data_IF_358529815725
#
_entry.id   IF_358529815725
#
_cell.length_a   1.000
_cell.length_b   1.000
_cell.length_c   1.000
_cell.angle_alpha   90.00
_cell.angle_beta   90.00
_cell.angle_gamma   90.00
#
_symmetry.space_group_name_H-M   'P 1'
#
loop_
_entity.id
_entity.type
_entity.pdbx_description
1 polymer ?
#
# COMPACT_ATOMS: atom_id res chain seq x y z
N UNK A 1 87.81 29.73 -18.68
CA UNK A 1 87.25 28.86 -19.48
C UNK A 1 87.62 27.85 -18.43
N UNK A 2 85.86 27.57 -18.37
CA UNK A 2 85.55 26.06 -17.52
C UNK A 2 85.84 24.62 -18.48
N UNK A 3 86.51 24.02 -17.58
CA UNK A 3 86.74 22.69 -18.84
C UNK A 3 85.36 21.94 -18.98
N UNK A 4 85.97 21.30 -20.90
CA UNK A 4 84.52 20.58 -21.13
C UNK A 4 83.73 19.52 -20.05
N UNK A 5 84.87 19.08 -19.54
CA UNK A 5 84.62 17.85 -18.07
C UNK A 5 83.82 18.97 -17.32
N UNK A 6 83.89 19.49 -16.56
CA UNK A 6 82.76 20.35 -15.85
C UNK A 6 81.88 21.08 -16.47
N UNK A 7 81.69 21.04 -17.68
CA UNK A 7 80.40 21.33 -18.76
C UNK A 7 79.13 20.11 -18.57
N UNK A 8 80.36 18.92 -18.83
CA UNK A 8 79.97 17.28 -19.12
C UNK A 8 79.16 16.84 -17.65
N UNK A 9 80.17 17.46 -16.25
CA UNK A 9 79.48 16.90 -15.33
C UNK A 9 78.24 17.87 -15.19
N UNK A 10 78.01 18.72 -14.96
CA UNK A 10 76.78 19.75 -14.57
C UNK A 10 75.74 19.05 -15.44
N UNK A 11 76.04 18.64 -16.90
CA UNK A 11 74.99 18.31 -17.93
C UNK A 11 74.11 17.05 -17.36
N UNK A 12 75.21 16.28 -16.56
CA UNK A 12 74.69 15.05 -16.16
C UNK A 12 74.09 15.20 -14.82
N UNK A 13 74.41 16.02 -13.92
CA UNK A 13 74.08 16.25 -12.57
C UNK A 13 72.26 16.85 -13.22
N UNK A 14 72.17 17.80 -14.16
CA UNK A 14 70.90 18.29 -14.67
C UNK A 14 70.03 17.04 -15.20
N UNK A 15 70.51 16.75 -15.92
CA UNK A 15 69.78 14.95 -16.00
C UNK A 15 69.40 14.37 -15.11
N UNK A 16 70.37 14.17 -14.43
CA UNK A 16 69.71 13.15 -13.02
C UNK A 16 69.06 13.50 -12.50
N UNK A 17 69.04 15.00 -12.04
CA UNK A 17 67.80 15.97 -11.32
C UNK A 17 66.03 15.78 -11.91
N UNK A 18 66.13 15.60 -13.22
CA UNK A 18 65.45 15.58 -14.06
C UNK A 18 64.96 14.18 -14.21
N UNK A 19 65.75 13.47 -14.32
CA UNK A 19 65.08 12.08 -14.42
C UNK A 19 64.63 11.41 -12.92
N UNK A 20 64.56 12.28 -12.05
CA UNK A 20 64.40 11.78 -10.45
C UNK A 20 63.26 12.07 -10.33
N UNK A 21 62.85 13.75 -10.94
CA UNK A 21 61.68 14.54 -10.86
C UNK A 21 60.55 13.91 -11.46
N UNK A 22 60.50 13.05 -13.12
CA UNK A 22 60.27 12.40 -13.97
C UNK A 22 59.36 10.84 -13.62
N UNK A 23 60.55 10.84 -12.46
CA UNK A 23 60.12 9.64 -11.98
C UNK A 23 59.50 9.39 -10.63
N UNK A 24 59.31 10.43 -9.34
CA UNK A 24 58.44 10.89 -9.14
C UNK A 24 57.27 11.33 -9.33
N UNK A 25 57.51 11.97 -10.09
CA UNK A 25 55.68 12.39 -11.50
C UNK A 25 55.03 11.42 -11.60
N UNK A 26 55.95 10.50 -12.37
CA UNK A 26 55.12 9.16 -12.98
C UNK A 26 54.46 7.82 -11.66
N UNK A 27 54.94 7.92 -10.77
CA UNK A 27 54.62 7.32 -9.24
C UNK A 27 54.09 7.72 -9.01
N UNK A 28 53.50 9.45 -8.53
CA UNK A 28 52.60 9.76 -8.02
C UNK A 28 51.70 9.58 -8.81
N UNK A 29 51.35 9.49 -10.34
CA UNK A 29 50.40 9.27 -11.56
C UNK A 29 49.89 8.09 -11.43
N UNK A 30 50.95 7.25 -11.24
CA UNK A 30 50.11 5.92 -10.73
C UNK A 30 49.55 5.47 -9.88
N UNK A 31 49.88 5.96 -8.66
CA UNK A 31 48.87 6.08 -7.35
C UNK A 31 47.49 6.79 -6.87
N UNK A 32 47.48 8.21 -7.94
CA UNK A 32 46.24 8.41 -8.16
C UNK A 32 45.52 8.07 -9.61
N UNK A 33 45.92 7.04 -10.38
CA UNK A 33 45.31 6.28 -11.50
C UNK A 33 44.70 4.83 -10.47
N UNK A 34 45.58 4.41 -9.76
CA UNK A 34 45.20 3.02 -8.61
C UNK A 34 43.84 3.61 -7.80
N UNK A 35 44.47 4.69 -7.21
CA UNK A 35 42.72 5.44 -6.32
C UNK A 35 42.10 5.52 -7.30
N UNK A 36 42.01 6.14 -8.84
CA UNK A 36 40.81 6.72 -9.65
C UNK A 36 39.80 5.15 -9.96
N UNK A 37 40.80 3.59 -10.38
CA UNK A 37 39.78 3.15 -10.75
C UNK A 37 39.27 2.34 -9.79
N UNK A 38 39.52 2.10 -8.29
CA UNK A 38 39.38 1.73 -7.03
C UNK A 38 38.12 2.54 -6.58
N UNK A 39 38.22 3.82 -6.95
CA UNK A 39 36.81 4.22 -6.19
C UNK A 39 35.73 4.62 -7.70
N UNK A 40 36.23 3.93 -8.83
CA UNK A 40 34.85 3.77 -10.29
C UNK A 40 34.78 1.95 -9.99
N UNK A 41 35.61 1.56 -9.01
CA UNK A 41 35.22 -0.16 -8.93
C UNK A 41 34.11 0.10 -8.27
N UNK A 42 34.63 0.67 -6.87
CA UNK A 42 33.28 0.66 -5.76
C UNK A 42 32.36 1.62 -5.75
N UNK A 43 32.60 2.33 -6.66
CA UNK A 43 30.53 3.32 -7.77
C UNK A 43 30.36 2.63 -8.23
N UNK A 44 30.83 1.53 -8.86
CA UNK A 44 30.16 0.53 -10.19
C UNK A 44 29.13 -0.50 -9.19
N UNK A 45 30.08 -1.06 -8.43
CA UNK A 45 29.38 -1.75 -6.99
C UNK A 45 28.19 -1.09 -6.29
N UNK A 46 28.51 -0.34 -5.55
CA UNK A 46 27.46 0.50 -4.92
C UNK A 46 26.12 0.77 -5.51
N UNK A 47 26.49 1.32 -7.28
CA UNK A 47 25.14 1.59 -8.43
C UNK A 47 24.59 0.57 -8.53
N UNK A 48 25.30 -1.27 -8.44
CA UNK A 48 24.21 -1.85 -8.46
C UNK A 48 23.92 -2.42 -7.71
N UNK A 49 23.78 -2.29 -6.36
CA UNK A 49 23.14 -2.74 -4.72
C UNK A 49 22.44 -2.05 -4.98
N UNK A 50 22.37 -0.53 -5.13
CA UNK A 50 21.25 0.88 -5.09
C UNK A 50 20.09 -0.02 -5.93
N UNK A 51 20.53 -0.78 -7.39
CA UNK A 51 19.62 -0.71 -8.35
C UNK A 51 18.91 -2.09 -8.29
N UNK A 52 19.70 -2.80 -7.32
CA UNK A 52 18.48 -4.18 -6.88
C UNK A 52 17.99 -3.46 -5.77
N UNK A 53 18.50 -2.93 -4.86
CA UNK A 53 17.44 -2.42 -3.68
C UNK A 53 15.86 -1.88 -4.46
N UNK A 54 16.62 -0.60 -5.44
CA UNK A 54 15.14 -0.29 -5.94
C UNK A 54 14.37 -0.98 -6.74
N UNK A 55 14.97 -2.27 -7.38
CA UNK A 55 13.79 -3.22 -7.84
C UNK A 55 13.06 -3.65 -6.54
N UNK A 56 13.56 -4.72 -5.82
CA UNK A 56 12.77 -4.82 -4.56
C UNK A 56 11.60 -3.96 -3.89
N UNK A 57 11.89 -2.77 -3.92
CA UNK A 57 11.31 -1.58 -3.38
C UNK A 57 9.83 -1.52 -4.34
N UNK A 58 10.56 -1.75 -5.46
CA UNK A 58 9.19 -1.43 -6.95
C UNK A 58 8.44 -2.68 -6.64
N UNK A 59 8.85 -3.97 -6.89
CA UNK A 59 8.11 -5.18 -6.49
C UNK A 59 7.21 -5.47 -5.33
N UNK A 60 7.60 -4.16 -4.46
CA UNK A 60 6.95 -4.65 -3.25
C UNK A 60 5.85 -3.22 -3.12
N UNK A 61 5.70 -2.08 -4.15
CA UNK A 61 4.76 -1.31 -4.11
C UNK A 61 3.88 -1.77 -5.07
N UNK A 62 4.16 -2.58 -6.08
CA UNK A 62 3.34 -3.36 -6.89
C UNK A 62 2.17 -4.20 -5.71
N UNK A 63 2.76 -4.83 -5.01
CA UNK A 63 2.25 -5.84 -4.08
C UNK A 63 1.27 -5.11 -3.19
N UNK A 64 1.92 -3.85 -2.39
CA UNK A 64 0.65 -3.19 -1.77
C UNK A 64 -0.50 -2.50 -2.85
N UNK A 65 0.25 -2.03 -3.95
CA UNK A 65 -0.99 -1.52 -4.46
C UNK A 65 -2.39 -2.66 -4.60
N UNK A 66 -1.87 -3.66 -5.32
CA UNK A 66 -2.83 -4.69 -5.44
C UNK A 66 -3.72 -5.23 -4.10
N UNK A 67 -2.96 -5.20 -2.82
CA UNK A 67 -3.30 -5.57 -2.10
C UNK A 67 -4.67 -3.69 -1.59
N UNK A 68 -4.34 -2.79 -1.97
CA UNK A 68 -4.91 -1.62 -1.32
C UNK A 68 -6.23 -1.60 -2.44
N UNK A 69 -6.14 -2.43 -3.95
CA UNK A 69 -7.08 -2.22 -4.83
C UNK A 69 -8.06 -3.43 -4.51
N UNK A 70 -7.69 -4.54 -3.64
CA UNK A 70 -8.62 -5.85 -3.31
C UNK A 70 -9.55 -5.20 -1.75
N UNK A 71 -8.52 -4.23 -1.21
CA UNK A 71 -9.56 -3.61 -0.39
C UNK A 71 -10.66 -2.41 -0.39
N UNK A 72 -10.39 -1.79 -1.78
CA UNK A 72 -11.28 -0.97 -2.36
C UNK A 72 -12.26 -1.47 -2.96
N UNK A 73 -12.19 -3.10 -3.66
CA UNK A 73 -13.40 -3.89 -4.29
C UNK A 73 -14.21 -4.23 -3.11
N UNK A 74 -13.04 -4.71 -1.85
CA UNK A 74 -13.83 -5.39 -0.60
C UNK A 74 -14.96 -4.24 0.32
N UNK A 75 -14.41 -2.87 0.06
CA UNK A 75 -14.89 -1.93 0.66
C UNK A 75 -16.41 -1.53 -0.19
N UNK A 76 -16.31 -1.40 -1.63
CA UNK A 76 -16.91 -0.98 -2.39
C UNK A 76 -18.46 -2.24 -2.42
N UNK A 77 -18.02 -3.57 -2.14
CA UNK A 77 -18.94 -4.70 -2.27
C UNK A 77 -19.63 -4.73 -0.88
N UNK A 78 -18.94 -3.75 0.30
CA UNK A 78 -19.35 -3.78 1.57
C UNK A 78 -20.14 -2.65 1.60
N UNK A 79 -20.03 -1.74 0.97
CA UNK A 79 -20.74 -0.71 0.98
C UNK A 79 -22.38 -0.96 -0.28
N UNK A 80 -22.40 -1.61 -0.78
CA UNK A 80 -23.55 -1.97 -1.64
C UNK A 80 -24.14 -2.54 -1.16
N UNK A 81 -24.05 -4.10 -0.45
CA UNK A 81 -24.31 -5.11 0.28
C UNK A 81 -24.85 -4.26 1.63
N UNK A 82 -24.83 -3.31 2.28
CA UNK A 82 -25.02 -2.28 3.35
C UNK A 82 -25.89 -1.34 2.72
N UNK A 83 -25.77 -0.49 1.62
CA UNK A 83 -27.14 -0.24 1.19
C UNK A 83 -28.42 -1.25 0.82
N UNK A 84 -27.87 -2.29 0.02
CA UNK A 84 -28.87 -2.95 0.31
C UNK A 84 -29.74 -3.79 1.39
N UNK A 85 -28.81 -3.73 2.29
CA UNK A 85 -29.67 -4.43 3.89
C UNK A 85 -30.54 -3.09 4.62
N UNK A 86 -29.48 -1.75 4.17
CA UNK A 86 -30.77 -0.31 4.50
C UNK A 86 -32.24 -0.15 3.57
N UNK A 87 -32.07 -1.06 2.32
CA UNK A 87 -33.16 -0.55 1.50
C UNK A 87 -34.38 -1.93 2.10
N UNK A 88 -33.84 -3.01 2.07
CA UNK A 88 -34.52 -3.97 3.47
C UNK A 88 -35.37 -3.76 4.57
N UNK A 89 -34.64 -2.71 4.83
CA UNK A 89 -34.78 -2.39 6.47
C UNK A 89 -36.14 -1.38 6.47
N UNK A 90 -35.87 -0.48 5.52
CA UNK A 90 -36.26 0.60 5.35
C UNK A 90 -38.14 0.16 4.77
N UNK A 91 -38.16 -0.70 3.84
CA UNK A 91 -39.41 -1.17 2.52
C UNK A 91 -39.77 -2.41 3.96
N UNK A 92 -39.19 -3.12 5.23
CA UNK A 92 -39.63 -3.64 6.48
C UNK A 92 -40.01 -2.33 7.23
N UNK A 93 -39.74 -1.42 7.75
CA UNK A 93 -40.37 -0.57 8.65
C UNK A 93 -41.61 0.02 7.92
N UNK A 94 -41.65 0.28 6.59
CA UNK A 94 -42.84 0.88 5.84
C UNK A 94 -43.64 0.08 5.77
N UNK A 95 -43.65 -1.07 5.86
CA UNK A 95 -44.73 -2.57 6.00
C UNK A 95 -45.64 -2.20 7.30
N UNK A 96 -44.54 -2.54 8.21
CA UNK A 96 -44.54 -2.56 9.69
C UNK A 96 -45.63 -1.09 10.00
N UNK A 97 -45.07 0.10 9.49
CA UNK A 97 -45.92 1.53 10.09
C UNK A 97 -46.73 1.04 9.33
N UNK A 98 -47.13 0.73 8.58
CA UNK A 98 -48.79 0.38 7.01
C UNK A 98 -49.40 -0.15 8.07
N UNK A 99 -48.84 -1.30 8.37
CA UNK A 99 -50.06 -2.48 9.49
C UNK A 99 -49.78 -1.83 10.95
N UNK A 100 -49.08 -0.76 11.18
CA UNK A 100 -49.70 -0.11 12.73
C UNK A 100 -50.60 1.08 12.49
N UNK A 101 -50.54 1.46 11.07
CA UNK A 101 -51.76 3.06 11.07
C UNK A 101 -52.98 1.82 10.51
N UNK A 102 -53.11 0.84 9.96
CA UNK A 102 -54.00 0.03 9.31
C UNK A 102 -54.84 -0.83 11.29
N UNK A 103 -54.13 -1.04 11.70
CA UNK A 103 -54.40 -1.28 13.43
C UNK A 103 -54.91 -0.58 14.14
N UNK A 104 -54.42 0.87 14.44
CA UNK A 104 -55.15 2.42 14.90
C UNK A 104 -56.24 2.86 14.29
N UNK A 105 -56.19 2.77 13.04
CA UNK A 105 -57.49 3.01 12.10
C UNK A 105 -58.52 1.83 12.43
N UNK A 106 -58.45 0.43 12.79
CA UNK A 106 -59.36 -0.25 12.81
C UNK A 106 -59.99 0.05 14.18
N UNK A 107 -58.67 -0.01 15.28
CA UNK A 107 -59.19 0.64 16.84
C UNK A 107 -59.75 1.81 16.68
N UNK A 108 -60.21 2.67 16.17
CA UNK A 108 -60.69 4.17 15.95
C UNK A 108 -62.22 3.95 15.61
N UNK A 109 -62.43 2.54 14.28
CA UNK A 109 -63.75 2.44 13.90
C UNK A 109 -63.97 1.12 14.82
N UNK A 110 -64.06 1.27 16.29
CA UNK A 110 -64.58 0.36 17.39
C UNK A 110 -64.37 -1.86 16.97
N UNK A 111 -62.94 -1.77 16.01
CA UNK A 111 -62.96 -2.99 15.57
C UNK A 111 -62.55 -3.84 17.63
N UNK A 112 -63.45 -5.36 17.32
CA UNK A 112 -63.06 -5.88 18.65
C UNK A 112 -62.16 -6.06 18.91
N UNK A 113 -62.09 -6.46 20.66
CA UNK A 113 -60.45 -6.59 21.21
C UNK A 113 -59.87 -7.74 20.59
N UNK A 114 -60.78 -8.74 20.19
CA UNK A 114 -60.39 -10.14 19.25
C UNK A 114 -59.38 -9.63 18.25
N UNK A 115 -59.71 -8.95 17.29
CA UNK A 115 -60.29 -8.42 16.13
C UNK A 115 -58.57 -7.49 16.45
N UNK A 116 -58.47 -6.66 17.12
CA UNK A 116 -56.98 -6.11 17.60
C UNK A 116 -55.79 -7.34 17.71
N UNK A 117 -56.44 -7.59 18.73
CA UNK A 117 -54.98 -8.92 19.67
C UNK A 117 -54.90 -9.79 17.91
N UNK A 118 -55.45 -9.91 17.47
CA UNK A 118 -55.36 -10.85 16.12
C UNK A 118 -54.65 -10.07 15.15
N UNK A 119 -54.73 -8.73 14.79
CA UNK A 119 -54.02 -7.89 14.20
C UNK A 119 -52.25 -7.52 14.42
N UNK A 120 -52.72 -6.91 16.16
CA UNK A 120 -51.29 -6.47 16.71
C UNK A 120 -50.08 -8.15 16.73
N UNK A 121 -50.95 -9.38 16.92
CA UNK A 121 -50.13 -11.03 16.89
C UNK A 121 -49.45 -10.77 15.71
N UNK A 122 -50.41 -10.65 14.60
CA UNK A 122 -50.02 -10.79 12.87
C UNK A 122 -48.78 -9.77 12.81
N UNK A 123 -49.01 -8.30 12.91
CA UNK A 123 -47.80 -7.36 13.18
C UNK A 123 -46.68 -8.25 13.57
N UNK A 124 -46.68 -8.76 14.85
CA UNK A 124 -45.25 -9.28 15.98
C UNK A 124 -44.58 -10.21 14.89
N UNK A 125 -45.61 -11.37 14.07
CA UNK A 125 -44.79 -12.27 13.29
C UNK A 125 -44.12 -11.57 12.26
N UNK A 126 -44.62 -10.67 11.55
CA UNK A 126 -44.27 -10.12 10.45
C UNK A 126 -42.88 -8.94 10.87
N UNK A 127 -43.08 -8.88 11.96
CA UNK A 127 -41.50 -7.81 12.35
C UNK A 127 -40.61 -8.79 13.07
N UNK A 128 -41.21 -10.33 13.06
CA UNK A 128 -39.93 -11.18 13.38
C UNK A 128 -38.50 -10.87 12.92
N UNK A 129 -37.91 -10.34 13.67
CA UNK A 129 -36.30 -9.78 13.19
C UNK A 129 -35.56 -11.34 13.15
N UNK A 130 -35.69 -12.48 13.07
CA UNK A 130 -35.01 -13.92 13.04
C UNK A 130 -34.50 -13.68 11.67
N UNK A 131 -35.09 -13.13 10.69
CA UNK A 131 -34.86 -12.85 9.37
C UNK A 131 -33.74 -11.93 9.07
N UNK A 132 -34.30 -10.94 9.54
CA UNK A 132 -32.86 -9.36 9.30
C UNK A 132 -31.34 -9.97 10.53
N UNK A 133 -31.78 -10.61 11.55
CA UNK A 133 -30.59 -11.17 12.51
C UNK A 133 -29.85 -12.33 11.93
N UNK A 134 -30.33 -13.23 11.07
CA UNK A 134 -30.10 -13.96 9.91
C UNK A 134 -29.37 -13.73 8.71
N UNK A 135 -29.84 -12.67 8.18
CA UNK A 135 -28.98 -12.01 7.05
C UNK A 135 -28.20 -11.02 7.44
N UNK A 136 -28.07 -10.50 8.44
CA UNK A 136 -26.73 -9.79 9.60
C UNK A 136 -25.98 -10.56 9.60
N UNK A 137 -26.61 -12.32 10.63
CA UNK A 137 -24.99 -12.72 10.75
C UNK A 137 -24.54 -13.54 9.47
N UNK A 138 -25.24 -13.70 8.54
CA UNK A 138 -24.69 -14.58 7.33
C UNK A 138 -23.52 -12.93 6.64
N UNK A 139 -24.20 -11.36 6.73
CA UNK A 139 -23.09 -10.70 6.43
C UNK A 139 -21.78 -10.57 6.85
N UNK A 140 -22.00 -10.91 8.34
CA UNK A 140 -20.93 -10.58 9.37
C UNK A 140 -20.00 -12.17 9.42
N UNK A 141 -20.58 -12.82 8.89
CA UNK A 141 -19.76 -14.47 8.82
C UNK A 141 -18.51 -13.82 7.30
N UNK A 142 -19.36 -13.55 6.17
CA UNK A 142 -18.89 -13.05 5.14
C UNK A 142 -17.83 -12.07 5.01
N UNK A 143 -17.70 -10.87 5.96
CA UNK A 143 -16.55 -10.37 6.23
C UNK A 143 -15.35 -10.96 7.67
N UNK A 144 -15.76 -11.95 7.60
CA UNK A 144 -14.69 -12.37 8.53
C UNK A 144 -13.49 -12.68 7.50
N UNK A 145 -12.29 -12.86 8.05
CA UNK A 145 -10.89 -12.31 7.40
C UNK A 145 -10.66 -14.36 6.82
N UNK A 146 -10.64 -14.56 5.58
CA UNK A 146 -9.89 -15.82 4.98
C UNK A 146 -10.91 -16.03 4.48
N UNK A 147 -12.31 -15.45 4.24
CA UNK A 147 -13.34 -16.29 2.97
C UNK A 147 -12.94 -15.09 1.77
N UNK A 148 -12.32 -14.43 1.39
CA UNK A 148 -12.68 -13.58 0.23
C UNK A 148 -11.19 -14.08 -0.39
#
# INVERSE_FOLDING_TARGET
MTSAEDQLTKLLQVAEGRFDDLTQENLGLQLELDALRKENQDISQSFFELMDAQKLESEQMVQLTEQIWALEEALALSHEKATEQMAIMKNKFNSMNDYMKDTLEAASQNASRIELAARVYEMSQKAQLDDIDKQIAEFNDQLKPGKL
#
